data_IF_597876451359
#
_entry.id   IF_597876451359
#
_cell.length_a   1.000
_cell.length_b   1.000
_cell.length_c   1.000
_cell.angle_alpha   90.00
_cell.angle_beta   90.00
_cell.angle_gamma   90.00
#
_symmetry.space_group_name_H-M   'P 1'
#
loop_
_entity.id
_entity.type
_entity.pdbx_description
1 polymer ?
#
# COMPACT_ATOMS: atom_id res chain seq x y z
N UNK A 1 23.22 -4.19 -14.26
CA UNK A 1 22.47 -2.65 -14.33
C UNK A 1 22.74 -2.54 -15.88
N UNK A 2 21.71 -1.97 -16.64
CA UNK A 2 21.86 -1.94 -17.62
C UNK A 2 22.75 -0.60 -18.07
N UNK A 3 23.45 -0.63 -18.62
CA UNK A 3 24.51 0.94 -18.43
C UNK A 3 24.12 1.77 -19.32
N UNK A 4 22.84 2.14 -19.72
CA UNK A 4 21.88 3.02 -20.57
C UNK A 4 20.75 3.03 -19.74
N UNK A 5 20.43 2.84 -19.21
CA UNK A 5 19.13 3.11 -18.86
C UNK A 5 17.72 2.41 -19.67
N UNK A 6 18.42 1.88 -20.15
CA UNK A 6 17.59 0.80 -20.95
C UNK A 6 16.69 -0.29 -19.95
N UNK A 7 14.99 -0.60 -20.27
CA UNK A 7 14.73 -1.48 -18.96
C UNK A 7 15.59 -2.80 -19.11
N UNK A 8 15.45 -3.51 -18.42
CA UNK A 8 15.91 -4.73 -18.23
C UNK A 8 14.77 -5.65 -18.32
N UNK A 9 14.11 -6.28 -19.54
CA UNK A 9 13.09 -7.31 -18.97
C UNK A 9 12.61 -8.72 -18.97
N UNK A 10 14.03 -8.61 -18.49
CA UNK A 10 14.40 -10.17 -17.96
C UNK A 10 14.19 -10.10 -16.29
N UNK A 11 13.53 -9.45 -15.64
CA UNK A 11 13.51 -8.88 -14.13
C UNK A 11 12.41 -9.17 -14.34
N UNK A 12 11.20 -8.71 -15.20
CA UNK A 12 9.99 -8.95 -14.98
C UNK A 12 9.17 -10.29 -14.73
N UNK A 13 10.53 -11.23 -14.79
CA UNK A 13 9.56 -13.03 -14.21
C UNK A 13 10.62 -13.38 -13.30
N UNK A 14 10.30 -13.94 -12.33
CA UNK A 14 10.87 -14.21 -11.21
C UNK A 14 10.05 -15.85 -10.85
N UNK A 15 11.14 -17.30 -10.65
CA UNK A 15 10.54 -18.52 -10.49
C UNK A 15 11.15 -18.90 -8.92
N UNK A 16 10.34 -18.67 -8.20
CA UNK A 16 10.55 -18.96 -6.52
C UNK A 16 10.63 -20.59 -6.32
N UNK A 17 11.76 -21.33 -6.39
CA UNK A 17 11.81 -22.77 -6.18
C UNK A 17 11.69 -22.99 -4.75
N UNK A 18 11.51 -24.43 -4.35
CA UNK A 18 11.81 -25.07 -3.23
C UNK A 18 11.87 -24.36 -2.12
N UNK A 19 10.11 -23.79 -2.12
CA UNK A 19 9.54 -22.77 -0.90
C UNK A 19 8.80 -23.68 -0.11
N UNK A 20 7.99 -23.47 1.23
CA UNK A 20 6.99 -24.00 2.05
C UNK A 20 5.90 -22.76 1.46
N UNK A 21 4.94 -22.77 0.83
CA UNK A 21 3.73 -22.12 0.50
C UNK A 21 2.43 -22.02 1.10
N UNK A 22 2.45 -20.79 1.90
CA UNK A 22 1.02 -20.70 2.47
C UNK A 22 -0.09 -20.01 1.52
N UNK A 23 -0.47 -20.62 0.64
CA UNK A 23 -1.77 -19.99 -0.13
C UNK A 23 -2.75 -19.64 0.60
N UNK A 24 -3.19 -19.66 1.73
CA UNK A 24 -4.54 -19.56 2.69
C UNK A 24 -3.73 -20.20 4.00
N UNK A 25 -5.06 -19.92 5.06
CA UNK A 25 -4.49 -20.37 6.17
C UNK A 25 -4.93 -21.87 6.60
N UNK A 26 -5.47 -22.78 4.98
CA UNK A 26 -5.99 -24.20 5.02
C UNK A 26 -4.30 -24.71 4.53
N UNK A 27 -4.45 -24.01 2.89
CA UNK A 27 -3.53 -24.76 1.97
C UNK A 27 -2.03 -24.39 2.29
N UNK A 28 -1.31 -25.55 2.69
CA UNK A 28 0.33 -25.36 2.42
C UNK A 28 1.12 -26.64 1.45
N UNK A 29 1.73 -25.48 0.43
CA UNK A 29 2.54 -26.74 -0.33
C UNK A 29 3.59 -26.83 -0.14
N UNK A 30 4.33 -27.90 0.33
CA UNK A 30 5.95 -27.93 1.05
C UNK A 30 6.69 -28.15 0.17
N UNK A 31 6.96 -27.86 -1.30
CA UNK A 31 7.73 -27.87 -2.12
C UNK A 31 7.37 -27.14 -3.29
N UNK A 32 6.55 -26.07 -2.63
CA UNK A 32 6.43 -25.35 -4.38
C UNK A 32 7.45 -24.84 -5.19
N UNK A 33 7.05 -24.44 -6.00
CA UNK A 33 7.22 -23.34 -6.80
C UNK A 33 6.27 -22.21 -7.37
N UNK A 34 6.80 -20.72 -7.05
CA UNK A 34 6.00 -19.59 -7.44
C UNK A 34 6.72 -18.70 -8.31
N UNK A 35 5.78 -18.56 -9.24
CA UNK A 35 6.15 -17.67 -10.45
C UNK A 35 5.18 -16.16 -10.73
N UNK A 36 6.05 -15.62 -10.75
CA UNK A 36 6.05 -14.44 -11.07
C UNK A 36 5.98 -13.45 -12.16
N UNK A 37 5.03 -12.97 -12.50
CA UNK A 37 5.42 -11.95 -13.90
C UNK A 37 4.78 -10.05 -13.60
N UNK A 38 5.78 -9.30 -13.83
CA UNK A 38 5.22 -8.51 -13.69
C UNK A 38 4.26 -7.73 -12.26
N UNK A 39 5.19 -8.09 -11.36
CA UNK A 39 4.32 -8.08 -10.10
C UNK A 39 3.08 -9.08 -9.50
N UNK A 40 2.82 -10.04 -10.44
CA UNK A 40 1.70 -10.56 -10.22
C UNK A 40 1.90 -12.13 -10.11
N UNK A 41 1.14 -13.19 -10.00
CA UNK A 41 1.24 -14.67 -9.51
C UNK A 41 0.44 -14.84 -10.88
N UNK A 42 1.43 -15.49 -11.19
CA UNK A 42 0.94 -16.25 -12.84
C UNK A 42 0.60 -17.71 -12.80
N UNK A 43 1.79 -18.63 -11.79
CA UNK A 43 1.29 -20.05 -11.54
C UNK A 43 1.87 -20.22 -9.77
N UNK A 44 1.47 -21.18 -9.51
CA UNK A 44 1.97 -21.40 -7.76
C UNK A 44 1.26 -22.91 -7.83
N UNK A 45 2.51 -23.68 -7.69
CA UNK A 45 2.34 -25.64 -7.08
C UNK A 45 3.35 -26.27 -6.75
N UNK A 46 3.17 -27.16 -6.98
CA UNK A 46 4.13 -28.45 -6.47
C UNK A 46 4.79 -28.72 -8.31
N UNK A 47 3.94 -28.40 -9.57
CA UNK A 47 4.60 -28.85 -10.68
C UNK A 47 4.31 -27.71 -11.61
N UNK A 48 5.01 -26.38 -11.16
CA UNK A 48 4.76 -25.51 -12.15
C UNK A 48 5.82 -25.38 -13.08
N UNK A 49 6.07 -24.91 -14.30
CA UNK A 49 6.29 -25.09 -15.42
C UNK A 49 7.35 -23.70 -15.26
N UNK A 50 8.69 -23.41 -14.93
CA UNK A 50 9.68 -22.49 -15.44
C UNK A 50 9.48 -21.67 -16.38
N UNK A 51 8.88 -20.58 -17.16
CA UNK A 51 9.11 -19.85 -18.47
C UNK A 51 10.69 -19.81 -18.76
N UNK A 52 11.12 -19.76 -19.98
CA UNK A 52 12.11 -19.47 -20.33
C UNK A 52 12.48 -18.45 -20.10
N UNK A 53 13.87 -17.96 -19.50
CA UNK A 53 13.83 -16.19 -19.09
C UNK A 53 13.71 -16.21 -17.77
N UNK A 54 12.83 -16.33 -17.04
CA UNK A 54 12.60 -16.45 -15.63
C UNK A 54 14.03 -16.64 -14.50
N UNK A 55 14.01 -15.11 -14.04
CA UNK A 55 15.14 -15.53 -12.45
C UNK A 55 15.04 -16.53 -11.87
N UNK A 56 15.20 -17.32 -11.76
CA UNK A 56 15.08 -18.35 -10.47
C UNK A 56 16.07 -18.36 -9.24
N UNK A 57 15.10 -17.99 -8.16
CA UNK A 57 15.67 -17.97 -6.92
C UNK A 57 15.12 -19.24 -6.09
N UNK A 58 16.27 -20.12 -5.43
CA UNK A 58 16.09 -21.15 -4.88
C UNK A 58 15.85 -20.86 -3.44
N UNK A 59 15.12 -20.79 -2.65
CA UNK A 59 14.54 -20.26 -1.12
C UNK A 59 14.88 -21.44 0.00
N UNK A 60 15.07 -22.86 -0.25
CA UNK A 60 16.27 -23.70 0.39
C UNK A 60 15.05 -23.89 1.42
N UNK A 61 14.03 -24.20 1.23
CA UNK A 61 13.04 -24.82 1.94
C UNK A 61 12.71 -23.23 2.92
N UNK A 62 12.74 -22.13 2.47
CA UNK A 62 11.76 -20.72 3.37
C UNK A 62 10.87 -20.65 3.03
N UNK A 63 9.81 -20.09 3.88
CA UNK A 63 8.09 -20.10 3.92
C UNK A 63 7.95 -18.75 3.08
N UNK A 64 6.78 -18.94 2.09
CA UNK A 64 6.51 -18.02 1.86
C UNK A 64 5.13 -17.67 2.35
N UNK A 65 4.44 -16.51 1.89
CA UNK A 65 3.15 -16.10 2.54
C UNK A 65 2.47 -14.75 1.90
N UNK A 66 1.37 -14.70 1.85
CA UNK A 66 0.98 -13.72 1.46
C UNK A 66 1.15 -12.67 2.59
N UNK A 67 1.45 -10.67 1.56
CA UNK A 67 1.44 -9.94 2.78
C UNK A 67 0.39 -9.12 3.24
N UNK A 68 0.05 -8.83 4.09
CA UNK A 68 -0.59 -8.30 4.89
C UNK A 68 -1.38 -7.21 4.27
N UNK A 69 -2.28 -6.49 4.16
CA UNK A 69 -3.25 -5.52 4.09
C UNK A 69 -3.48 -3.93 4.86
N UNK A 70 -2.95 -2.90 5.29
CA UNK A 70 -3.80 -2.51 6.38
C UNK A 70 -4.47 -1.34 5.60
N UNK A 71 -5.41 -1.78 5.87
CA UNK A 71 -7.04 -0.82 5.55
C UNK A 71 -6.79 0.72 6.27
N UNK A 72 -6.22 0.69 7.69
CA UNK A 72 -6.44 2.35 8.14
C UNK A 72 -5.12 3.14 8.39
N UNK A 73 -4.25 3.50 6.88
CA UNK A 73 -3.01 4.08 7.14
C UNK A 73 -3.04 5.26 6.65
N UNK A 74 -1.82 6.19 7.73
CA UNK A 74 -1.26 7.85 7.20
C UNK A 74 -0.23 7.43 6.46
N UNK A 75 0.27 6.33 6.03
CA UNK A 75 1.63 6.39 5.00
C UNK A 75 1.63 7.23 3.97
N UNK A 76 2.54 8.12 3.81
CA UNK A 76 2.86 9.18 3.21
C UNK A 76 1.94 10.31 2.88
N UNK A 77 1.04 10.34 3.93
CA UNK A 77 0.38 11.55 4.25
C UNK A 77 0.69 12.54 5.05
N UNK A 78 0.05 14.24 4.59
CA UNK A 78 0.63 14.95 5.61
C UNK A 78 -0.02 14.70 7.23
N UNK A 79 1.10 15.50 7.94
CA UNK A 79 1.05 15.18 9.49
C UNK A 79 -0.31 16.39 9.76
N UNK A 80 -1.50 15.58 10.51
CA UNK A 80 -2.55 16.74 10.48
C UNK A 80 -2.32 17.46 12.07
N UNK A 81 -1.80 18.82 11.95
CA UNK A 81 -1.98 19.46 13.72
C UNK A 81 -3.45 19.58 14.37
N UNK A 82 -3.57 18.53 15.33
CA UNK A 82 -4.86 18.45 16.07
C UNK A 82 -4.91 19.53 16.94
N UNK A 83 -5.55 20.13 16.44
CA UNK A 83 -6.46 21.86 17.41
C UNK A 83 -6.51 21.12 18.61
N UNK A 84 -6.11 21.97 19.98
CA UNK A 84 -6.26 21.87 21.08
C UNK A 84 -7.85 21.04 21.62
N UNK A 85 -8.06 20.31 21.81
CA UNK A 85 -9.29 19.79 21.99
C UNK A 85 -10.21 20.88 23.11
N UNK A 86 -10.76 21.66 22.99
CA UNK A 86 -11.35 22.51 23.98
C UNK A 86 -12.62 22.00 24.57
N UNK A 87 -12.64 21.40 25.90
CA UNK A 87 -13.43 20.78 26.35
C UNK A 87 -14.62 21.78 26.70
N UNK A 88 -15.47 21.90 26.10
CA UNK A 88 -17.31 22.75 26.18
C UNK A 88 -17.13 23.20 24.90
N UNK A 89 -16.40 22.97 23.84
CA UNK A 89 -16.89 23.42 22.38
C UNK A 89 -17.59 21.93 21.88
N UNK A 90 -18.69 22.14 21.43
CA UNK A 90 -19.15 20.70 20.58
C UNK A 90 -18.00 20.39 19.49
N UNK A 91 -18.59 19.21 18.94
CA UNK A 91 -17.48 18.87 17.83
C UNK A 91 -17.60 19.82 16.47
N UNK A 92 -16.65 20.38 16.53
CA UNK A 92 -15.66 21.47 15.25
C UNK A 92 -16.77 21.86 14.22
N UNK A 93 -18.30 22.26 14.18
CA UNK A 93 -18.82 23.13 13.15
C UNK A 93 -18.17 24.57 13.17
N UNK A 94 -17.02 24.81 13.63
CA UNK A 94 -16.96 26.14 13.16
C UNK A 94 -15.42 26.43 12.74
N UNK A 95 -15.53 26.97 11.80
CA UNK A 95 -14.80 27.99 10.71
C UNK A 95 -14.13 28.78 11.50
N UNK A 96 -12.10 28.72 11.56
CA UNK A 96 -11.44 29.92 11.85
C UNK A 96 -11.47 31.02 11.05
N UNK A 97 -11.62 30.31 9.42
CA UNK A 97 -11.21 30.92 8.33
C UNK A 97 -12.67 32.22 8.58
N UNK A 98 -12.18 33.58 8.32
CA UNK A 98 -12.73 34.60 8.46
C UNK A 98 -13.28 34.93 6.51
N UNK A 99 -14.22 35.19 6.57
CA UNK A 99 -14.71 35.53 5.20
C UNK A 99 -16.11 35.15 4.91
N UNK A 100 -16.98 35.68 3.74
CA UNK A 100 -18.21 35.01 3.35
C UNK A 100 -18.74 33.62 3.36
N UNK A 101 -17.70 32.67 3.23
CA UNK A 101 -17.77 31.91 3.06
C UNK A 101 -17.37 30.78 4.24
N UNK A 102 -18.08 31.06 5.49
CA UNK A 102 -17.76 29.59 6.34
C UNK A 102 -17.59 28.56 6.09
N UNK A 103 -16.25 27.58 5.87
CA UNK A 103 -15.87 26.30 5.80
C UNK A 103 -16.09 25.12 7.00
N UNK A 104 -16.99 24.20 7.06
CA UNK A 104 -16.91 23.32 8.21
C UNK A 104 -15.81 22.61 8.15
N UNK A 105 -14.33 22.86 8.87
CA UNK A 105 -13.24 22.59 8.70
C UNK A 105 -12.99 20.91 9.02
N UNK A 106 -14.39 20.37 9.48
CA UNK A 106 -14.59 19.06 9.74
C UNK A 106 -14.96 18.18 8.42
N UNK A 107 -15.66 18.80 7.61
CA UNK A 107 -16.43 18.31 6.34
C UNK A 107 -15.34 19.11 5.33
N UNK A 108 -14.03 17.59 4.95
CA UNK A 108 -13.51 18.36 3.66
C UNK A 108 -13.51 16.34 2.46
N UNK A 109 -14.53 16.61 1.84
CA UNK A 109 -15.12 15.83 1.01
C UNK A 109 -14.49 15.87 -0.60
N UNK A 110 -13.48 16.64 -0.70
CA UNK A 110 -12.97 17.09 -1.47
C UNK A 110 -11.61 16.63 -1.70
N UNK A 111 -11.12 16.32 -0.31
CA UNK A 111 -9.80 15.96 0.06
C UNK A 111 -9.07 14.41 -0.96
N UNK A 112 -8.70 14.56 -1.61
CA UNK A 112 -8.19 13.21 -2.59
C UNK A 112 -6.54 12.95 -2.42
N UNK A 113 -6.78 11.50 -1.44
CA UNK A 113 -5.00 11.07 -0.95
C UNK A 113 -4.41 10.82 -1.68
N UNK A 114 -4.68 10.72 -3.03
CA UNK A 114 -3.48 9.84 -4.16
C UNK A 114 -3.19 11.63 -4.65
N UNK A 115 -3.44 12.60 -4.16
CA UNK A 115 -2.61 13.87 -5.03
C UNK A 115 -1.95 14.40 -3.55
N UNK A 116 -2.27 13.69 -2.74
CA UNK A 116 -1.66 14.10 -1.09
C UNK A 116 -0.41 13.00 -0.70
N UNK A 117 -0.66 12.47 -1.91
CA UNK A 117 0.29 10.84 -0.94
C UNK A 117 1.72 11.33 -1.93
N UNK A 118 2.83 11.31 -0.74
CA UNK A 118 4.26 11.13 -0.82
C UNK A 118 4.91 10.21 -0.40
N UNK A 119 5.74 9.42 -1.13
CA UNK A 119 5.88 7.93 -1.04
C UNK A 119 7.54 7.99 0.11
N UNK A 120 7.59 7.47 1.57
CA UNK A 120 8.72 7.52 1.95
C UNK A 120 9.36 6.25 1.60
N UNK A 121 10.73 6.13 1.61
CA UNK A 121 11.14 4.78 1.33
C UNK A 121 11.60 4.13 3.16
N UNK A 122 11.60 4.75 3.56
CA UNK A 122 11.87 4.26 5.30
C UNK A 122 10.69 3.86 5.54
N UNK A 123 9.49 4.54 5.92
CA UNK A 123 8.27 4.00 6.49
C UNK A 123 8.05 2.80 5.70
N UNK A 124 8.11 2.86 4.25
CA UNK A 124 7.63 1.41 3.52
C UNK A 124 8.79 0.14 3.84
N UNK A 125 9.82 0.79 4.42
CA UNK A 125 10.80 -0.76 4.69
C UNK A 125 10.20 -1.32 5.91
N UNK A 126 10.11 -0.19 6.78
CA UNK A 126 9.53 -0.49 8.40
C UNK A 126 8.06 -1.26 8.04
N UNK A 127 7.16 -0.96 7.35
CA UNK A 127 5.97 -1.58 7.58
C UNK A 127 6.13 -3.19 6.40
N UNK A 128 7.30 -3.55 6.02
CA UNK A 128 7.54 -4.43 5.11
C UNK A 128 8.39 -5.30 5.94
N UNK A 129 9.13 -4.40 6.86
CA UNK A 129 9.51 -5.65 7.68
C UNK A 129 8.77 -6.34 8.81
N UNK A 130 7.68 -5.77 9.15
CA UNK A 130 6.71 -6.60 9.79
C UNK A 130 5.27 -7.06 8.90
N UNK A 131 5.66 -7.54 7.62
CA UNK A 131 4.81 -8.15 6.45
C UNK A 131 3.91 -7.59 5.74
N UNK A 132 3.85 -5.92 6.07
CA UNK A 132 2.88 -5.51 5.06
C UNK A 132 3.45 -5.05 3.66
N UNK A 133 2.58 -5.29 2.45
CA UNK A 133 2.72 -5.14 1.28
C UNK A 133 1.99 -3.71 1.02
N UNK A 134 1.34 -3.89 1.01
CA UNK A 134 -0.14 -3.05 0.74
C UNK A 134 -0.70 -2.17 1.58
N UNK A 135 -1.16 -0.85 1.54
CA UNK A 135 -1.65 -0.21 2.27
C UNK A 135 -2.71 0.28 1.72
N UNK A 136 -3.65 1.53 2.88
CA UNK A 136 -4.79 2.19 2.53
C UNK A 136 -4.54 3.31 3.32
N UNK A 137 -3.98 4.31 2.56
CA UNK A 137 -3.55 5.66 3.24
C UNK A 137 -4.93 6.57 2.49
N UNK A 138 -5.30 7.29 3.54
CA UNK A 138 -5.62 8.83 3.91
C UNK A 138 -5.58 9.24 4.66
N UNK A 139 -5.98 10.85 4.69
CA UNK A 139 -5.90 12.21 6.02
C UNK A 139 -6.13 12.04 6.78
N UNK A 140 -6.37 11.79 7.68
CA UNK A 140 -7.04 11.57 9.32
C UNK A 140 -7.55 12.77 9.78
N UNK A 141 -8.13 14.25 8.97
CA UNK A 141 -8.40 15.22 9.59
C UNK A 141 -10.18 15.16 9.45
N UNK A 142 -10.42 15.60 10.13
CA UNK A 142 -12.23 15.73 10.52
C UNK A 142 -12.91 14.61 10.17
N UNK A 143 -14.27 14.82 10.14
CA UNK A 143 -15.20 13.78 10.05
C UNK A 143 -15.26 13.21 8.74
N UNK A 144 -15.47 14.28 7.44
CA UNK A 144 -15.94 13.46 6.57
C UNK A 144 -14.16 13.95 6.01
N UNK A 145 -13.47 12.90 5.71
CA UNK A 145 -11.72 12.66 4.77
C UNK A 145 -11.23 12.99 3.84
N UNK A 146 -12.39 12.91 2.64
CA UNK A 146 -12.54 12.67 1.16
C UNK A 146 -11.92 10.98 1.23
N UNK A 147 -11.74 11.08 0.11
CA UNK A 147 -10.95 9.49 -0.49
C UNK A 147 -9.90 9.55 -0.10
N UNK A 148 -9.48 7.58 0.37
CA UNK A 148 -8.65 7.31 0.28
C UNK A 148 -7.89 6.59 -1.25
N UNK A 149 -6.44 6.10 -1.19
CA UNK A 149 -5.53 5.79 -2.01
C UNK A 149 -5.29 4.62 -1.65
N UNK A 150 -4.91 3.64 -2.66
CA UNK A 150 -3.77 2.03 -2.03
C UNK A 150 -3.13 1.92 -3.20
N UNK A 151 -1.92 2.02 -1.95
CA UNK A 151 -0.69 1.83 -2.42
C UNK A 151 0.17 0.61 -2.46
N UNK A 152 1.19 0.11 -2.98
CA UNK A 152 2.19 -0.81 -2.58
C UNK A 152 3.17 -0.02 -1.86
N UNK A 153 3.91 -1.06 -1.14
CA UNK A 153 4.76 -0.88 -0.58
C UNK A 153 6.42 -1.02 -0.89
N UNK A 154 6.22 -1.38 -2.91
CA UNK A 154 7.71 -1.55 -3.01
C UNK A 154 8.40 0.10 -3.39
N UNK A 155 9.61 -0.44 -3.27
CA UNK A 155 10.43 1.04 -3.61
C UNK A 155 10.70 1.65 -4.91
N UNK A 156 9.86 2.10 -5.40
CA UNK A 156 9.37 2.56 -6.60
C UNK A 156 9.38 3.96 -6.59
N UNK A 157 8.63 4.56 -7.76
CA UNK A 157 8.17 5.73 -7.77
C UNK A 157 6.61 5.74 -7.54
N UNK A 158 6.32 7.47 -7.03
CA UNK A 158 4.64 7.10 -6.66
C UNK A 158 3.80 6.73 -7.65
N UNK A 159 3.84 7.15 -8.98
CA UNK A 159 2.94 6.65 -9.71
C UNK A 159 2.62 5.20 -10.68
N UNK A 160 4.38 4.80 -10.03
CA UNK A 160 4.15 3.41 -9.80
C UNK A 160 3.67 2.47 -8.88
N UNK A 161 3.69 2.88 -7.45
CA UNK A 161 3.15 2.50 -6.62
C UNK A 161 2.17 2.22 -6.38
N UNK A 162 0.84 3.41 -6.44
CA UNK A 162 -0.48 3.67 -6.65
C UNK A 162 -1.44 2.76 -7.34
N UNK A 163 -1.87 1.93 -6.88
CA UNK A 163 -2.69 0.82 -7.17
C UNK A 163 -3.98 1.11 -7.36
N UNK A 164 -4.77 2.01 -6.63
CA UNK A 164 -5.69 2.59 -6.69
C UNK A 164 -6.47 3.86 -6.27
N UNK A 165 -6.62 4.84 -7.09
CA UNK A 165 -6.31 6.42 -6.74
C UNK A 165 -7.80 6.83 -5.61
N UNK A 166 -8.57 6.31 -5.68
CA UNK A 166 -10.24 6.67 -4.80
C UNK A 166 -10.54 4.54 -4.68
N UNK A 167 -10.35 4.84 -3.66
CA UNK A 167 -9.96 3.34 -3.47
C UNK A 167 -11.80 3.33 -2.32
N UNK A 168 -11.99 3.67 -1.38
CA UNK A 168 -13.38 4.58 -0.42
C UNK A 168 -13.02 5.71 -0.18
N UNK A 169 -14.47 6.38 0.50
CA UNK A 169 -14.67 7.84 0.91
C UNK A 169 -14.23 7.09 2.51
N UNK A 170 -13.95 8.48 3.53
CA UNK A 170 -13.44 8.27 4.52
C UNK A 170 -14.19 9.07 5.71
N UNK A 171 -14.74 8.39 6.43
CA UNK A 171 -15.61 9.08 7.85
C UNK A 171 -14.86 8.72 8.65
N UNK A 172 -15.25 9.32 10.07
CA UNK A 172 -14.93 9.43 11.67
C UNK A 172 -15.97 9.76 12.28
N UNK A 173 -16.94 8.71 13.02
CA UNK A 173 -18.49 9.15 13.71
C UNK A 173 -17.82 9.28 15.19
N UNK A 174 -16.41 9.38 16.01
CA UNK A 174 -15.92 9.72 16.82
C UNK A 174 -16.05 10.83 17.19
#
# INVERSE_FOLDING_TARGET
FPVNGAPDNRHNHYAFINAKLFVDYQTVIEKATLVIKDGVVVDAGDKVIIPKGALVCDLKGKSIYPSLIDIYSTYGMPEVKKAERNWGKGSQMESNIKGAYGWNQAIHPETEASKLFIADAKSAEELRKIGFGTVMSFKKDGIARGSSVVVSLANKNENEIILIDKAASMYSLA
#
